data_IF_332180825771
#
_entry.id   IF_332180825771
#
_cell.length_a   1.000
_cell.length_b   1.000
_cell.length_c   1.000
_cell.angle_alpha   90.00
_cell.angle_beta   90.00
_cell.angle_gamma   90.00
#
_symmetry.space_group_name_H-M   'P 1'
#
loop_
_entity.id
_entity.type
_entity.pdbx_description
1 polymer ?
#
# COMPACT_ATOMS: atom_id res chain seq x y z
N UNK A 1 20.42 -3.29 9.02
CA UNK A 1 20.44 -4.44 9.85
C UNK A 1 19.08 -5.19 10.38
N UNK A 2 18.77 -6.55 10.21
CA UNK A 2 17.83 -6.77 10.52
C UNK A 2 17.56 -7.02 12.05
N UNK A 3 16.68 -6.53 13.09
CA UNK A 3 16.30 -6.35 13.70
C UNK A 3 15.85 -7.51 14.69
N UNK A 4 16.28 -8.97 15.27
CA UNK A 4 15.72 -10.06 15.54
C UNK A 4 15.91 -9.91 16.53
N UNK A 5 15.24 -10.47 17.66
CA UNK A 5 14.86 -11.20 18.84
C UNK A 5 14.78 -12.40 18.96
N UNK A 6 15.76 -13.48 18.94
CA UNK A 6 15.47 -14.64 18.89
C UNK A 6 15.28 -15.17 20.12
N UNK A 7 15.20 -14.15 21.41
CA UNK A 7 14.41 -14.92 22.97
C UNK A 7 13.15 -14.64 23.19
N UNK A 8 12.52 -13.96 22.02
CA UNK A 8 10.95 -12.95 22.01
C UNK A 8 10.07 -14.82 21.69
N UNK A 9 10.92 -15.46 20.83
CA UNK A 9 9.66 -16.42 20.50
C UNK A 9 10.23 -17.54 20.51
N UNK A 10 9.39 -18.54 21.01
CA UNK A 10 9.84 -19.88 21.63
C UNK A 10 9.52 -21.07 20.21
N UNK A 11 9.34 -20.38 18.99
CA UNK A 11 8.86 -21.40 18.07
C UNK A 11 8.50 -20.85 16.33
N UNK A 12 8.36 -21.88 15.14
CA UNK A 12 8.33 -20.70 14.23
C UNK A 12 6.66 -20.89 14.15
N UNK A 13 6.20 -20.98 14.90
CA UNK A 13 4.32 -21.34 15.02
C UNK A 13 3.87 -19.86 15.53
N UNK A 14 4.79 -19.69 16.83
CA UNK A 14 5.25 -18.57 17.53
C UNK A 14 4.88 -17.08 16.54
N UNK A 15 6.16 -17.22 15.25
CA UNK A 15 6.45 -16.10 15.15
C UNK A 15 5.68 -15.85 13.55
N UNK A 16 5.07 -16.92 13.08
CA UNK A 16 3.64 -17.20 12.47
C UNK A 16 2.73 -16.57 12.72
N UNK A 17 2.45 -16.45 13.99
CA UNK A 17 1.07 -15.63 14.55
C UNK A 17 1.41 -14.22 14.71
N UNK A 18 2.78 -13.71 15.09
CA UNK A 18 2.72 -12.77 14.83
C UNK A 18 2.81 -11.83 13.50
N UNK A 19 3.07 -12.75 12.40
CA UNK A 19 2.99 -12.14 10.89
C UNK A 19 1.93 -12.18 10.48
N UNK A 20 0.98 -12.84 10.88
CA UNK A 20 -0.36 -12.75 10.59
C UNK A 20 -0.75 -11.85 11.37
N UNK A 21 -0.78 -11.36 12.46
CA UNK A 21 -1.03 -10.41 13.19
C UNK A 21 -1.28 -8.71 12.84
N UNK A 22 0.28 -8.70 11.78
CA UNK A 22 0.90 -7.57 11.11
C UNK A 22 -0.15 -7.88 9.69
N UNK A 23 -0.50 -9.01 9.08
CA UNK A 23 -0.73 -9.23 7.86
C UNK A 23 -2.35 -8.44 8.04
N UNK A 24 -2.93 -8.86 9.20
CA UNK A 24 -4.18 -8.21 9.46
C UNK A 24 -4.39 -6.75 9.26
N UNK A 25 -3.33 -6.23 9.86
CA UNK A 25 -3.36 -4.51 10.50
C UNK A 25 -2.75 -4.18 9.12
N UNK A 26 -1.60 -5.12 8.10
CA UNK A 26 -1.56 -3.70 6.77
C UNK A 26 -2.95 -3.72 5.84
N UNK A 27 -3.66 -5.08 6.19
CA UNK A 27 -5.26 -5.26 5.35
C UNK A 27 -6.17 -4.43 6.14
N UNK A 28 -6.13 -4.21 7.48
CA UNK A 28 -6.96 -3.06 7.73
C UNK A 28 -6.67 -1.88 7.30
N UNK A 29 -5.21 -0.66 6.71
CA UNK A 29 -4.59 -0.05 6.68
C UNK A 29 -4.74 0.34 5.00
N UNK A 30 -4.89 -0.89 4.03
CA UNK A 30 -5.20 -1.18 2.81
C UNK A 30 -6.63 -0.41 2.69
N UNK A 31 -7.64 -1.29 3.86
CA UNK A 31 -8.84 -0.70 3.76
C UNK A 31 -9.55 0.85 3.99
N UNK A 32 -8.55 1.44 5.27
CA UNK A 32 -8.21 2.72 5.40
C UNK A 32 -8.25 3.80 4.17
N UNK A 33 -6.84 3.42 3.83
CA UNK A 33 -6.74 3.84 2.58
C UNK A 33 -7.65 4.05 1.30
N UNK A 34 -8.83 2.40 0.89
CA UNK A 34 -9.77 2.89 0.01
C UNK A 34 -10.80 3.81 0.47
N UNK A 35 -10.50 3.90 1.65
CA UNK A 35 -12.28 4.79 1.87
C UNK A 35 -11.12 6.56 1.73
N UNK A 36 -10.20 6.61 1.60
CA UNK A 36 -9.57 7.95 1.34
C UNK A 36 -9.40 8.36 -0.40
N UNK A 37 -9.54 7.55 -1.22
CA UNK A 37 -9.05 6.90 -2.35
C UNK A 37 -10.88 7.22 -2.79
N UNK A 38 -11.77 6.88 -2.18
CA UNK A 38 -12.90 7.23 -2.47
C UNK A 38 -13.85 8.21 -2.30
N UNK A 39 -12.97 9.51 -1.26
CA UNK A 39 -13.09 11.00 -0.86
C UNK A 39 -12.49 11.41 -1.72
N UNK A 40 -10.93 11.22 -2.65
CA UNK A 40 -10.17 11.82 -3.37
C UNK A 40 -11.18 11.83 -4.95
N UNK A 41 -11.59 10.54 -5.59
CA UNK A 41 -12.40 10.95 -6.59
C UNK A 41 -13.22 11.72 -6.58
N UNK A 42 -14.50 12.19 -5.41
CA UNK A 42 -15.31 13.15 -5.53
C UNK A 42 -14.33 14.55 -6.04
N UNK A 43 -13.11 14.41 -5.69
CA UNK A 43 -12.71 16.22 -6.03
C UNK A 43 -11.64 15.98 -7.61
N UNK A 44 -11.69 14.76 -8.31
CA UNK A 44 -10.78 14.40 -9.48
C UNK A 44 -11.67 14.53 -10.74
N UNK A 45 -11.50 14.95 -11.68
CA UNK A 45 -11.09 14.95 -12.91
C UNK A 45 -11.42 13.54 -13.13
N UNK A 46 -12.20 12.88 -14.42
CA UNK A 46 -11.60 11.74 -14.75
C UNK A 46 -9.85 11.63 -15.04
N UNK A 47 -9.40 12.94 -15.46
CA UNK A 47 -8.00 12.80 -16.34
C UNK A 47 -7.11 12.60 -15.38
N UNK A 48 -7.51 12.84 -14.26
CA UNK A 48 -6.76 13.12 -12.71
C UNK A 48 -6.61 11.39 -11.92
N UNK A 49 -7.44 11.08 -12.09
CA UNK A 49 -7.73 9.33 -11.73
C UNK A 49 -6.09 8.82 -12.02
N UNK A 50 -5.26 8.50 -13.33
CA UNK A 50 -4.43 7.96 -13.21
C UNK A 50 -3.36 9.24 -13.56
N UNK A 51 -2.62 9.68 -12.46
CA UNK A 51 -2.07 10.80 -12.34
C UNK A 51 -0.59 10.40 -12.21
N UNK A 52 -0.09 10.30 -12.81
CA UNK A 52 1.62 9.16 -13.17
C UNK A 52 2.96 10.69 -12.58
N UNK A 53 2.73 12.16 -12.20
CA UNK A 53 3.48 12.24 -11.34
C UNK A 53 3.13 12.36 -10.15
N UNK A 54 1.71 12.27 -9.78
CA UNK A 54 1.80 11.54 -8.21
C UNK A 54 2.38 10.28 -8.23
N UNK A 55 1.94 8.95 -8.76
CA UNK A 55 2.29 7.99 -8.61
C UNK A 55 4.00 7.39 -8.86
N UNK A 56 4.79 8.87 -9.71
CA UNK A 56 6.16 8.69 -9.45
C UNK A 56 6.90 9.15 -8.20
N UNK A 57 6.14 10.32 -7.82
CA UNK A 57 6.42 10.76 -6.16
C UNK A 57 6.50 10.02 -4.91
N UNK A 58 4.97 9.58 -5.15
CA UNK A 58 4.44 7.83 -3.94
C UNK A 58 5.99 6.86 -4.02
N UNK A 59 5.79 6.61 -5.43
CA UNK A 59 6.67 5.16 -5.56
C UNK A 59 8.45 5.73 -5.13
N UNK A 60 9.09 7.21 -5.70
CA UNK A 60 9.97 7.25 -4.83
C UNK A 60 10.22 7.75 -4.03
N UNK A 61 9.10 8.38 -3.11
CA UNK A 61 9.61 8.38 -1.74
C UNK A 61 9.47 7.13 -0.62
N UNK A 62 8.36 6.22 -1.59
CA UNK A 62 8.58 4.61 -0.70
C UNK A 62 9.83 3.90 -0.73
N UNK A 63 10.54 4.16 -2.11
CA UNK A 63 11.87 3.52 -1.99
C UNK A 63 12.88 3.68 -1.23
N UNK A 64 12.75 5.49 -0.90
CA UNK A 64 13.56 5.66 0.04
C UNK A 64 13.27 5.47 1.41
N UNK A 65 12.34 5.25 1.85
CA UNK A 65 11.56 4.63 3.10
C UNK A 65 12.13 3.58 3.28
N UNK A 66 11.98 2.84 2.30
CA UNK A 66 12.29 0.90 2.40
C UNK A 66 13.76 0.79 2.37
N UNK A 67 14.98 1.92 1.84
CA UNK A 67 16.17 1.66 2.29
C UNK A 67 16.45 1.80 3.49
N UNK A 68 15.84 2.82 4.16
CA UNK A 68 16.08 3.21 5.84
C UNK A 68 15.76 2.30 6.17
N UNK A 69 14.81 1.55 6.22
CA UNK A 69 14.49 -0.01 6.65
C UNK A 69 14.87 -1.16 6.40
N UNK A 70 15.80 -1.28 5.50
CA UNK A 70 16.73 -2.30 4.82
C UNK A 70 15.56 -3.47 4.49
N UNK A 71 14.63 -2.91 3.62
CA UNK A 71 13.31 -3.82 3.31
C UNK A 71 14.08 -4.81 1.71
N UNK A 72 13.74 -5.48 1.22
CA UNK A 72 14.11 -6.44 0.36
C UNK A 72 14.04 -5.48 -1.31
N UNK A 73 15.14 -5.08 -2.01
CA UNK A 73 15.24 -4.76 -2.77
C UNK A 73 13.94 -4.92 -3.95
N UNK A 74 13.14 -3.36 -4.45
CA UNK A 74 12.24 -4.12 -5.17
C UNK A 74 11.10 -4.27 -4.74
N UNK A 75 10.54 -4.82 -3.54
CA UNK A 75 9.66 -4.83 -2.88
C UNK A 75 8.55 -4.29 -2.99
N UNK A 76 9.00 -2.73 -2.22
CA UNK A 76 7.82 -1.63 -1.96
C UNK A 76 7.16 -1.52 -3.39
N UNK A 77 8.57 -1.14 -4.23
CA UNK A 77 8.09 -0.48 -5.18
C UNK A 77 6.69 -1.44 -6.31
N UNK A 78 7.20 -2.92 -6.46
CA UNK A 78 6.29 -3.82 -6.88
C UNK A 78 4.80 -3.93 -6.13
N UNK A 79 5.01 -4.10 -4.75
CA UNK A 79 3.95 -4.09 -4.17
C UNK A 79 2.57 -3.00 -4.69
N UNK A 80 3.19 -1.55 -4.40
CA UNK A 80 2.77 -0.55 -4.85
C UNK A 80 2.26 -0.66 -5.96
N UNK A 81 2.76 -0.47 -6.98
CA UNK A 81 2.44 -0.66 -8.40
C UNK A 81 1.21 -1.71 -8.76
N UNK A 82 1.30 -3.22 -8.22
CA UNK A 82 -0.07 -3.54 -8.30
C UNK A 82 -0.71 -2.90 -7.44
N UNK A 83 -0.54 -2.15 -6.20
CA UNK A 83 -1.69 -1.71 -5.39
C UNK A 83 -2.52 -0.85 -6.44
N UNK A 84 -1.52 0.34 -6.60
CA UNK A 84 -1.90 1.66 -7.16
C UNK A 84 -2.56 1.23 -8.70
N UNK A 85 -2.38 0.05 -9.35
CA UNK A 85 -3.09 -0.25 -10.37
C UNK A 85 -4.27 -0.81 -10.67
N UNK A 86 -4.34 -1.65 -9.29
CA UNK A 86 -5.75 -2.21 -9.29
C UNK A 86 -6.45 -0.42 -8.44
N UNK A 87 -6.10 -0.33 -7.85
CA UNK A 87 -7.34 0.99 -7.51
C UNK A 87 -7.11 2.37 -8.32
N UNK A 88 -6.44 2.07 -9.52
CA UNK A 88 -7.14 3.22 -10.65
C UNK A 88 -8.07 2.79 -11.35
N UNK A 89 -7.94 1.24 -11.41
CA UNK A 89 -9.34 0.40 -12.24
C UNK A 89 -10.69 0.75 -11.04
N UNK A 90 -10.22 0.71 -9.98
CA UNK A 90 -11.43 0.93 -9.15
C UNK A 90 -11.89 2.43 -9.12
N UNK A 91 -11.32 3.24 -8.73
CA UNK A 91 -11.19 4.49 -9.16
C UNK A 91 -12.36 5.38 -10.37
N UNK A 92 -11.61 4.70 -11.62
CA UNK A 92 -12.56 4.83 -12.59
C UNK A 92 -13.67 4.56 -12.53
N UNK A 93 -14.23 2.99 -12.10
CA UNK A 93 -15.34 2.15 -11.79
C UNK A 93 -16.10 3.21 -10.92
N UNK A 94 -15.62 3.74 -9.74
CA UNK A 94 -16.19 4.77 -8.74
C UNK A 94 -16.81 5.97 -9.25
N UNK A 95 -15.85 6.31 -10.18
CA UNK A 95 -16.03 7.86 -10.63
C UNK A 95 -17.39 7.68 -12.15
N UNK A 96 -17.48 6.81 -12.56
CA UNK A 96 -18.55 6.52 -12.87
C UNK A 96 -19.92 6.40 -12.21
N UNK A 97 -20.25 5.97 -11.26
CA UNK A 97 -21.20 6.33 -10.03
C UNK A 97 -21.61 7.38 -9.26
N UNK A 98 -20.26 8.00 -9.26
CA UNK A 98 -20.31 9.16 -8.42
C UNK A 98 -20.67 10.45 -9.23
N UNK A 99 -20.26 10.74 -10.60
CA UNK A 99 -20.61 11.83 -11.59
C UNK A 99 -21.36 11.60 -12.81
N UNK A 100 -22.29 10.44 -12.51
CA UNK A 100 -23.47 10.03 -13.50
C UNK A 100 -24.00 11.51 -13.80
#
# INVERSE_FOLDING_TARGET
>A
MLQINPKKFKSIKEVRQKIDEIDSKILNLIAERKTLVVEAVKHKKREQITDWERINYIISCLNEKAKVKELPEGLVQEMWMIMIKKFIKYEEEIFDQIHK
#
